data_IF_987540940390
#
_entry.id   IF_987540940390
#
_cell.length_a   1.000
_cell.length_b   1.000
_cell.length_c   1.000
_cell.angle_alpha   90.00
_cell.angle_beta   90.00
_cell.angle_gamma   90.00
#
_symmetry.space_group_name_H-M   'P 1'
#
loop_
_entity.id
_entity.type
_entity.pdbx_description
1 polymer ?
#
# COMPACT_ATOMS: atom_id res chain seq x y z
N UNK A 1 -1.72 -10.09 -1.47
CA UNK A 1 -1.86 -8.78 -1.47
C UNK A 1 -0.35 -8.67 -1.61
N UNK A 2 0.57 -7.54 -2.24
CA UNK A 2 1.67 -7.84 -1.96
C UNK A 2 2.64 -6.95 -1.26
N UNK A 3 3.74 -6.55 -0.87
CA UNK A 3 4.42 -5.94 0.02
C UNK A 3 4.87 -4.41 -0.45
N UNK A 4 4.23 -4.02 -1.83
CA UNK A 4 4.04 -2.87 -2.00
C UNK A 4 2.32 -2.32 -2.25
N UNK A 5 2.02 -2.86 -2.38
CA UNK A 5 0.03 -2.47 -1.89
C UNK A 5 -0.35 -2.67 -0.93
N UNK A 6 0.81 -3.33 0.05
CA UNK A 6 0.00 -3.46 1.96
C UNK A 6 0.80 -1.87 2.18
N UNK A 7 1.76 -1.80 1.99
CA UNK A 7 2.77 -0.54 1.98
C UNK A 7 1.76 0.94 1.98
N UNK A 8 1.30 0.70 0.61
CA UNK A 8 0.37 2.39 0.25
C UNK A 8 -0.86 1.71 0.87
N UNK A 9 -1.45 0.76 1.06
CA UNK A 9 -2.29 0.80 2.56
C UNK A 9 -1.85 0.97 3.38
N UNK A 10 -1.46 0.87 4.02
CA UNK A 10 -0.97 1.80 5.31
C UNK A 10 -0.37 2.85 5.34
N UNK A 11 0.25 3.65 4.21
CA UNK A 11 0.40 5.10 4.33
C UNK A 11 -0.58 5.82 4.03
N UNK A 12 -1.85 5.18 3.80
CA UNK A 12 -3.32 5.40 3.08
C UNK A 12 -3.98 5.92 4.70
N UNK A 13 -3.63 4.92 5.11
CA UNK A 13 -4.57 4.90 6.51
C UNK A 13 -3.80 5.60 7.36
N UNK A 14 -2.70 6.15 7.55
CA UNK A 14 -2.18 6.96 8.65
C UNK A 14 -2.89 8.42 8.06
N UNK A 15 -2.79 8.11 6.45
CA UNK A 15 -3.62 10.13 6.34
C UNK A 15 -5.07 10.39 6.87
N UNK A 16 -5.64 9.60 7.62
CA UNK A 16 -7.16 9.62 8.25
C UNK A 16 -7.39 10.77 9.48
N UNK A 17 -7.94 11.66 8.16
CA UNK A 17 -8.61 13.00 9.23
C UNK A 17 -9.04 12.72 10.42
N UNK A 18 -10.05 11.38 10.13
CA UNK A 18 -11.10 11.10 11.10
C UNK A 18 -11.05 10.02 11.75
N UNK A 19 -11.00 9.38 12.99
CA UNK A 19 -11.85 8.00 13.29
C UNK A 19 -12.27 7.10 12.45
N UNK A 20 -11.95 5.86 11.97
CA UNK A 20 -13.27 4.66 11.59
C UNK A 20 -14.19 4.31 12.45
N UNK A 21 -15.31 4.11 12.29
CA UNK A 21 -16.56 4.35 13.40
C UNK A 21 -15.77 2.72 13.92
N UNK A 22 -15.77 3.23 15.49
CA UNK A 22 -15.68 2.35 16.04
C UNK A 22 -16.38 1.06 16.86
N UNK A 23 -17.51 1.29 16.61
CA UNK A 23 -18.72 0.55 17.05
C UNK A 23 -18.97 -1.04 15.88
N UNK A 24 -19.12 -1.79 16.12
CA UNK A 24 -19.75 -3.20 15.00
C UNK A 24 -20.70 -2.29 14.45
N UNK A 25 -21.51 -2.18 15.10
CA UNK A 25 -23.23 -1.50 14.28
C UNK A 25 -22.85 -0.38 13.46
N UNK A 26 -21.64 0.63 14.05
CA UNK A 26 -21.50 1.77 12.80
C UNK A 26 -20.52 1.38 11.51
N UNK A 27 -19.54 0.69 12.04
CA UNK A 27 -18.85 -0.52 11.17
C UNK A 27 -19.79 -1.10 9.75
N UNK A 28 -20.63 -1.94 10.28
CA UNK A 28 -21.53 -2.64 9.56
C UNK A 28 -22.72 -1.47 9.14
N UNK A 29 -22.91 -0.60 9.12
CA UNK A 29 -23.69 0.54 8.91
C UNK A 29 -23.10 1.49 7.69
N UNK A 30 -21.83 1.51 8.21
CA UNK A 30 -21.12 2.09 6.64
C UNK A 30 -20.59 1.42 5.61
N UNK A 31 -20.30 -0.21 5.88
CA UNK A 31 -20.23 -1.02 4.85
C UNK A 31 -21.48 -1.27 4.00
N UNK A 32 -22.86 -0.99 4.86
CA UNK A 32 -23.87 -1.21 4.05
C UNK A 32 -24.14 -0.10 3.00
N UNK A 33 -23.41 1.52 3.22
CA UNK A 33 -23.68 2.12 2.64
C UNK A 33 -23.16 2.70 1.55
N UNK A 34 -21.72 1.87 1.47
CA UNK A 34 -20.80 1.47 0.44
C UNK A 34 -20.79 0.68 -0.29
N UNK A 35 -21.50 -0.45 0.20
CA UNK A 35 -21.22 -1.57 -0.43
C UNK A 35 -23.18 -1.96 -1.37
N UNK A 36 -24.04 -0.79 -0.62
CA UNK A 36 -25.26 -1.30 -1.17
C UNK A 36 -26.05 -2.27 -0.23
N UNK A 37 -25.49 -2.93 0.16
CA UNK A 37 -26.32 -4.15 0.75
C UNK A 37 -25.81 -5.01 1.83
N UNK A 38 -26.47 -5.65 2.59
CA UNK A 38 -26.49 -6.71 3.19
C UNK A 38 -26.25 -7.80 2.93
N UNK A 39 -25.97 -8.41 1.63
CA UNK A 39 -25.77 -9.20 0.84
C UNK A 39 -24.50 -9.55 0.38
N UNK A 40 -24.01 -7.93 0.41
CA UNK A 40 -22.48 -7.65 -0.60
C UNK A 40 -21.52 -7.30 0.61
N UNK A 41 -22.38 -6.84 1.53
CA UNK A 41 -21.21 -7.01 2.71
C UNK A 41 -20.87 -8.45 3.34
N UNK A 42 -22.13 -9.28 3.11
CA UNK A 42 -21.82 -10.87 3.86
C UNK A 42 -21.02 -12.03 2.54
N UNK A 43 -20.97 -11.01 1.25
CA UNK A 43 -20.38 -11.85 0.62
C UNK A 43 -18.45 -11.48 0.90
N UNK A 44 -18.30 -9.98 1.51
CA UNK A 44 -17.24 -9.33 1.00
C UNK A 44 -16.67 -10.13 2.16
N UNK A 45 -17.29 -10.23 3.62
CA UNK A 45 -16.95 -10.88 5.10
C UNK A 45 -16.62 -12.09 4.93
N UNK A 46 -17.16 -12.80 4.30
CA UNK A 46 -17.38 -14.65 4.10
C UNK A 46 -18.49 -14.79 5.31
N UNK A 47 -19.48 -14.31 5.71
CA UNK A 47 -20.28 -14.49 6.42
C UNK A 47 -21.88 -14.62 5.64
N UNK A 48 -22.66 -14.96 6.50
CA UNK A 48 -24.39 -15.08 5.99
C UNK A 48 -24.79 -13.35 6.23
N UNK A 49 -25.63 -12.86 4.82
CA UNK A 49 -26.52 -11.91 5.16
C UNK A 49 -27.03 -11.69 6.58
N UNK A 50 -27.63 -12.64 7.07
CA UNK A 50 -28.25 -12.71 8.52
C UNK A 50 -27.15 -12.31 9.72
N UNK A 51 -26.27 -12.93 9.30
CA UNK A 51 -24.92 -12.43 10.67
C UNK A 51 -25.13 -10.77 10.53
N UNK A 52 -24.51 -10.34 8.99
CA UNK A 52 -24.90 -8.68 8.72
C UNK A 52 -25.88 -8.15 9.54
N UNK A 53 -26.77 -8.63 9.23
CA UNK A 53 -28.37 -7.99 9.82
C UNK A 53 -28.05 -7.84 11.54
N UNK A 54 -28.05 -9.45 11.93
CA UNK A 54 -27.83 -9.18 13.25
C UNK A 54 -26.88 -8.36 13.77
N UNK A 55 -25.48 -8.29 13.18
CA UNK A 55 -24.69 -6.96 13.91
C UNK A 55 -25.13 -5.76 13.99
N UNK A 56 -25.69 -5.17 12.43
CA UNK A 56 -26.57 -3.89 11.80
C UNK A 56 -27.37 -3.83 13.50
N UNK A 57 -28.57 -4.68 13.77
CA UNK A 57 -29.52 -4.12 14.92
C UNK A 57 -28.96 -4.98 16.45
N UNK A 58 -27.72 -5.10 16.68
CA UNK A 58 -27.29 -5.12 17.49
C UNK A 58 -27.45 -6.68 18.37
N UNK A 59 -28.23 -7.70 17.80
CA UNK A 59 -28.81 -8.84 17.89
C UNK A 59 -27.35 -9.75 18.35
N UNK A 60 -26.37 -9.39 17.85
CA UNK A 60 -24.73 -10.07 17.93
C UNK A 60 -23.69 -9.02 18.01
N UNK A 61 -23.05 -9.24 19.34
CA UNK A 61 -22.49 -7.97 19.37
C UNK A 61 -20.87 -8.27 19.45
N UNK A 62 -20.29 -9.83 19.33
CA UNK A 62 -19.03 -10.51 19.46
C UNK A 62 -19.50 -11.48 18.24
N UNK A 63 -18.68 -10.79 16.89
CA UNK A 63 -17.81 -11.71 15.82
C UNK A 63 -16.81 -12.38 16.49
N UNK A 64 -16.51 -13.75 15.76
CA UNK A 64 -15.24 -14.42 15.69
C UNK A 64 -14.16 -13.38 15.39
N UNK A 65 -13.00 -13.35 16.39
CA UNK A 65 -11.84 -12.50 15.96
C UNK A 65 -11.27 -12.24 14.59
N UNK A 66 -11.48 -13.47 13.49
CA UNK A 66 -11.19 -13.21 12.04
C UNK A 66 -12.29 -12.68 11.69
N UNK A 67 -13.61 -12.86 12.33
CA UNK A 67 -14.34 -11.48 11.45
C UNK A 67 -14.65 -10.43 11.34
N UNK A 68 -14.09 -10.07 13.11
CA UNK A 68 -14.07 -8.67 13.38
C UNK A 68 -12.65 -7.98 12.84
N UNK A 69 -11.21 -8.84 12.32
CA UNK A 69 -10.61 -7.88 12.05
C UNK A 69 -10.81 -7.90 10.60
N UNK A 70 -11.93 -8.75 9.97
CA UNK A 70 -11.99 -8.67 8.45
C UNK A 70 -12.81 -7.27 8.07
N UNK A 71 -13.68 -6.97 9.49
CA UNK A 71 -14.77 -6.00 9.01
C UNK A 71 -13.85 -4.76 9.25
N UNK A 72 -13.21 -4.67 10.22
CA UNK A 72 -12.09 -3.59 10.78
C UNK A 72 -11.45 -2.94 9.25
N UNK A 73 -10.85 -3.89 8.76
CA UNK A 73 -9.61 -4.19 7.45
C UNK A 73 -10.85 -3.46 6.28
N UNK A 74 -11.89 -4.11 6.24
CA UNK A 74 -12.58 -3.59 5.14
C UNK A 74 -13.25 -1.98 5.53
N UNK A 75 -13.74 -1.81 6.82
CA UNK A 75 -14.09 -0.60 6.58
C UNK A 75 -12.83 0.43 6.54
N UNK A 76 -11.76 -0.18 7.02
CA UNK A 76 -10.36 1.12 7.32
C UNK A 76 -10.06 1.12 5.37
N UNK A 77 -9.98 -0.09 4.48
CA UNK A 77 -9.81 -0.13 3.17
C UNK A 77 -10.70 0.74 2.33
N UNK A 78 -11.95 1.13 2.94
CA UNK A 78 -12.81 2.19 2.48
C UNK A 78 -12.82 3.46 2.82
N UNK A 79 -12.26 3.65 3.77
CA UNK A 79 -12.70 5.47 4.93
C UNK A 79 -11.88 6.14 3.95
N UNK A 80 -12.51 7.11 4.25
CA UNK A 80 -12.06 8.44 3.34
C UNK A 80 -11.28 8.51 2.08
N UNK A 81 -12.01 7.88 1.70
CA UNK A 81 -11.73 7.93 -0.10
C UNK A 81 -10.79 8.92 -0.98
N UNK A 82 -11.96 9.86 -0.51
CA UNK A 82 -11.21 11.58 -1.12
C UNK A 82 -10.32 11.86 -0.46
N UNK A 83 -9.49 11.44 1.13
CA UNK A 83 -8.40 11.87 1.59
C UNK A 83 -7.23 10.97 1.26
N UNK A 84 -7.37 10.35 0.85
CA UNK A 84 -6.66 9.26 0.01
C UNK A 84 -6.42 9.71 -1.17
N UNK A 85 -7.07 9.88 -2.03
CA UNK A 85 -6.89 10.20 -3.79
C UNK A 85 -6.30 11.74 -3.65
N UNK A 86 -6.82 12.68 -2.38
CA UNK A 86 -6.30 14.10 -1.97
C UNK A 86 -4.31 13.53 -2.02
N UNK A 87 -4.53 12.96 -1.14
CA UNK A 87 -2.40 12.82 -1.07
C UNK A 87 -2.08 11.92 -1.83
N UNK A 88 -2.27 10.87 -2.31
CA UNK A 88 -1.74 9.86 -3.98
C UNK A 88 -1.59 10.89 -5.00
N UNK A 89 -2.62 12.25 -5.42
CA UNK A 89 -2.21 13.12 -6.11
C UNK A 89 -1.40 14.20 -5.75
N UNK A 90 -1.12 14.80 -4.78
CA UNK A 90 -0.43 15.52 -4.19
C UNK A 90 1.03 15.34 -4.07
N UNK A 91 1.09 13.56 -3.72
CA UNK A 91 2.49 13.36 -4.13
C UNK A 91 2.88 12.78 -5.73
N UNK A 92 2.47 12.52 -5.87
CA UNK A 92 1.95 12.00 -7.57
C UNK A 92 2.29 13.64 -8.80
N UNK A 93 2.03 14.61 -7.72
CA UNK A 93 2.01 16.22 -8.48
C UNK A 93 3.73 17.05 -8.50
N UNK A 94 3.44 17.07 -6.74
CA UNK A 94 4.44 18.18 -6.25
C UNK A 94 5.52 17.20 -4.74
N UNK A 95 4.52 16.23 -4.13
CA UNK A 95 5.57 15.50 -3.01
C UNK A 95 6.27 14.57 -2.79
N UNK A 96 6.36 13.77 -3.88
CA UNK A 96 6.98 12.02 -4.10
C UNK A 96 6.66 11.24 -2.80
N UNK A 97 7.30 10.25 -3.28
CA UNK A 97 7.28 9.38 -2.04
C UNK A 97 8.19 8.99 -0.91
N UNK A 98 8.35 9.30 0.22
CA UNK A 98 9.93 8.28 0.99
C UNK A 98 9.60 7.12 1.15
N UNK A 99 10.30 6.63 0.24
CA UNK A 99 10.38 4.63 0.64
C UNK A 99 11.65 4.44 2.18
N UNK A 100 11.29 3.81 3.13
CA UNK A 100 11.91 3.27 3.90
C UNK A 100 11.57 1.41 3.77
N UNK A 101 13.18 1.10 3.75
CA UNK A 101 12.95 -0.30 3.93
C UNK A 101 14.23 -1.47 3.88
N UNK A 102 14.28 -2.44 4.49
CA UNK A 102 15.29 -3.68 4.57
C UNK A 102 14.75 -4.52 3.04
N UNK A 103 15.60 -5.02 2.48
CA UNK A 103 15.73 -5.04 1.35
C UNK A 103 16.76 -5.83 0.58
N UNK A 104 17.00 -7.00 0.38
CA UNK A 104 18.12 -7.27 -0.46
C UNK A 104 18.38 -6.57 -1.75
N UNK A 105 19.78 -5.84 -1.98
CA UNK A 105 19.64 -5.03 -3.25
C UNK A 105 19.96 -5.77 -4.17
N UNK A 106 20.10 -6.11 -5.53
CA UNK A 106 20.55 -6.98 -6.93
C UNK A 106 21.27 -5.30 -7.89
N UNK A 107 22.10 -5.98 -8.68
CA UNK A 107 22.45 -4.88 -9.46
C UNK A 107 23.18 -4.87 -10.61
N UNK A 108 23.33 -4.52 -11.68
CA UNK A 108 23.41 -4.85 -13.15
C UNK A 108 24.38 -3.34 -13.45
N UNK A 109 25.90 -4.09 -14.26
CA UNK A 109 26.41 -3.39 -15.03
C UNK A 109 27.11 -3.60 -16.02
N UNK A 110 27.82 -2.82 -16.22
CA UNK A 110 28.71 -3.02 -18.13
C UNK A 110 29.54 -3.69 -17.92
N UNK A 111 29.87 -4.49 -16.11
CA UNK A 111 31.00 -5.24 -15.92
C UNK A 111 30.65 -6.45 -15.13
N UNK A 112 29.08 -7.32 -15.34
CA UNK A 112 28.61 -7.79 -15.29
C UNK A 112 27.50 -7.48 -14.26
N UNK A 113 26.79 -8.35 -13.93
CA UNK A 113 25.44 -8.79 -12.64
C UNK A 113 26.30 -9.58 -11.68
N UNK A 114 26.03 -8.77 -10.55
CA UNK A 114 26.06 -9.35 -9.36
C UNK A 114 24.78 -10.44 -8.39
N UNK A 115 24.78 -11.53 -8.21
CA UNK A 115 23.99 -12.28 -7.49
C UNK A 115 24.33 -12.04 -6.53
N UNK A 116 25.62 -11.29 -5.61
CA UNK A 116 25.53 -10.74 -4.69
C UNK A 116 24.89 -9.36 -4.01
N UNK A 117 23.58 -9.84 -4.15
CA UNK A 117 22.77 -8.89 -3.69
C UNK A 117 23.12 -8.82 -1.79
N UNK A 118 22.99 -7.26 -1.44
CA UNK A 118 23.56 -6.90 0.02
C UNK A 118 21.86 -6.71 0.87
N UNK A 119 22.27 -7.14 1.60
CA UNK A 119 20.65 -6.36 2.39
C UNK A 119 20.87 -4.91 3.10
N UNK A 120 20.38 -4.38 2.70
CA UNK A 120 20.53 -2.62 3.49
C UNK A 120 19.10 -2.30 3.75
N UNK A 121 19.39 -1.40 4.79
CA UNK A 121 18.12 -0.52 5.14
C UNK A 121 18.44 0.51 4.46
N UNK A 122 17.55 1.38 3.67
CA UNK A 122 17.31 2.36 3.36
C UNK A 122 16.40 3.05 3.57
N UNK A 123 16.40 4.91 3.80
CA UNK A 123 15.36 5.70 3.24
C UNK A 123 15.51 6.53 2.38
N UNK A 124 14.66 6.46 1.08
CA UNK A 124 14.84 7.57 -0.38
C UNK A 124 13.50 8.38 -0.04
N UNK A 125 13.79 9.45 -0.45
CA UNK A 125 12.79 10.21 -1.44
C UNK A 125 12.93 10.01 -2.38
N UNK A 126 12.39 9.59 -3.27
CA UNK A 126 11.07 9.47 -4.20
C UNK A 126 10.77 10.56 -4.83
N UNK A 127 11.33 11.71 -6.21
CA UNK A 127 10.30 12.68 -6.74
C UNK A 127 8.95 12.38 -7.29
N UNK A 128 8.21 12.86 -7.19
CA UNK A 128 6.96 13.03 -7.85
C UNK A 128 6.25 12.34 -9.27
N UNK A 129 7.46 11.99 -9.61
CA UNK A 129 7.39 11.04 -10.91
C UNK A 129 6.75 9.97 -10.70
N UNK A 130 8.01 9.25 -9.84
CA UNK A 130 8.16 8.25 -9.71
C UNK A 130 6.74 7.54 -8.60
N UNK A 131 6.44 8.45 -7.68
CA UNK A 131 5.10 8.44 -7.12
C UNK A 131 4.01 8.66 -8.04
N UNK A 132 4.14 9.50 -8.69
CA UNK A 132 2.88 9.27 -10.24
C UNK A 132 2.87 7.76 -10.86
N UNK A 133 4.05 7.12 -11.40
CA UNK A 133 3.61 5.99 -11.48
C UNK A 133 3.94 4.74 -10.95
N UNK A 134 3.71 4.86 -9.85
CA UNK A 134 3.49 3.89 -8.69
C UNK A 134 1.88 4.05 -9.08
N UNK A 135 1.50 4.72 -8.76
CA UNK A 135 -0.03 4.55 -8.08
C UNK A 135 -0.79 4.69 -9.59
N UNK A 136 -0.39 4.98 -10.77
CA UNK A 136 -0.83 4.47 -12.14
C UNK A 136 -0.87 3.25 -12.76
N UNK A 137 0.60 3.06 -12.06
CA UNK A 137 0.58 0.95 -12.50
C UNK A 137 -0.17 0.65 -11.27
N UNK A 138 -0.68 0.70 -9.87
CA UNK A 138 -1.37 0.06 -9.17
C UNK A 138 -3.07 0.30 -9.58
N UNK A 139 -3.30 1.59 -10.17
CA UNK A 139 -4.92 1.35 -10.34
C UNK A 139 -4.99 1.06 -11.77
N UNK A 140 -3.87 0.71 -12.50
CA UNK A 140 -3.84 0.17 -14.04
C UNK A 140 -3.82 -1.88 -13.84
N UNK A 141 -3.80 -2.27 -12.45
CA UNK A 141 -3.97 -3.50 -12.13
C UNK A 141 -2.48 -4.13 -12.01
N UNK A 142 -1.11 -3.45 -12.22
CA UNK A 142 0.23 -3.72 -11.80
C UNK A 142 0.04 -5.12 -10.49
N UNK A 143 1.11 -5.87 -10.87
CA UNK A 143 1.25 -6.65 -9.96
C UNK A 143 2.28 -5.78 -9.11
N UNK A 144 2.76 -6.32 -8.00
CA UNK A 144 3.73 -6.22 -6.93
C UNK A 144 5.33 -6.27 -7.27
N UNK A 145 5.47 -7.08 -8.26
CA UNK A 145 6.80 -7.05 -8.95
C UNK A 145 6.95 -6.03 -9.89
N UNK A 146 6.08 -5.64 -10.18
CA UNK A 146 6.00 -4.30 -11.59
C UNK A 146 5.99 -2.76 -10.65
N UNK A 147 5.55 -3.09 -9.35
CA UNK A 147 5.46 -1.87 -8.33
C UNK A 147 6.82 -1.31 -8.57
N UNK A 148 7.42 -2.69 -7.52
CA UNK A 148 8.55 -2.49 -7.11
C UNK A 148 9.76 -2.49 -8.29
N UNK A 149 9.34 -2.76 -9.35
CA UNK A 149 10.31 -2.03 -10.64
C UNK A 149 10.48 -0.58 -10.66
N UNK A 150 9.22 0.10 -10.31
CA UNK A 150 9.41 1.63 -10.02
C UNK A 150 9.91 2.25 -8.82
N UNK A 151 10.06 1.23 -7.47
CA UNK A 151 10.44 1.81 -6.57
C UNK A 151 12.09 1.57 -6.74
N UNK A 152 12.83 0.47 -7.70
CA UNK A 152 13.83 -0.07 -7.58
C UNK A 152 14.54 0.82 -8.68
N UNK A 153 14.23 1.60 -9.85
CA UNK A 153 14.41 2.32 -10.89
C UNK A 153 14.83 4.21 -9.59
N UNK A 154 13.77 4.09 -9.32
CA UNK A 154 13.83 5.38 -8.49
C UNK A 154 14.83 5.52 -7.30
N UNK A 155 15.26 3.91 -6.99
CA UNK A 155 16.57 3.96 -6.01
C UNK A 155 17.53 3.98 -6.68
N UNK A 156 18.22 3.25 -8.11
CA UNK A 156 18.84 3.61 -8.83
C UNK A 156 19.21 5.09 -9.08
N UNK A 157 18.20 5.74 -9.56
CA UNK A 157 18.88 7.14 -10.10
C UNK A 157 18.98 7.83 -9.15
N UNK A 158 18.22 7.91 -7.92
CA UNK A 158 18.14 8.97 -6.64
C UNK A 158 19.22 8.63 -5.50
N UNK A 159 19.03 7.14 -5.15
CA UNK A 159 20.33 6.76 -4.39
C UNK A 159 21.41 6.62 -4.88
N UNK A 160 21.47 5.29 -5.24
CA UNK A 160 22.63 4.68 -6.38
C UNK A 160 23.01 5.54 -7.06
N UNK A 161 22.71 6.49 -8.25
CA UNK A 161 23.80 7.03 -9.09
C UNK A 161 24.31 8.56 -8.31
N UNK A 162 23.21 9.11 -7.28
CA UNK A 162 23.44 10.39 -6.62
C UNK A 162 22.50 11.36 -7.97
N UNK A 163 21.84 11.09 -9.09
CA UNK A 163 21.34 11.82 -9.30
C UNK A 163 21.79 12.31 -11.16
N UNK A 164 23.21 11.31 -10.80
CA UNK A 164 24.15 11.66 -11.84
C UNK A 164 25.43 11.56 -11.47
N UNK A 165 25.24 11.32 -10.11
CA UNK A 165 27.23 11.88 -9.59
C UNK A 165 28.09 11.02 -9.34
N UNK A 166 27.18 9.45 -9.84
CA UNK A 166 28.05 8.45 -9.27
C UNK A 166 27.69 7.39 -10.27
N UNK A 167 28.41 6.57 -9.97
CA UNK A 167 27.84 5.06 -10.84
C UNK A 167 27.13 4.80 -11.96
N UNK A 168 27.54 5.57 -12.64
CA UNK A 168 27.15 5.70 -14.10
C UNK A 168 26.70 4.28 -14.88
N UNK A 169 27.97 3.99 -14.90
CA UNK A 169 28.10 2.42 -14.93
C UNK A 169 27.25 1.18 -14.60
N UNK A 170 26.26 1.58 -13.46
CA UNK A 170 24.96 1.06 -13.10
C UNK A 170 23.90 0.95 -14.08
N UNK A 171 23.08 -0.42 -14.52
CA UNK A 171 22.45 -0.43 -15.62
C UNK A 171 21.05 -0.26 -15.06
N UNK A 172 21.24 -1.64 -13.73
CA UNK A 172 19.89 -2.09 -13.15
C UNK A 172 20.17 -2.43 -11.75
N UNK A 173 18.81 -1.91 -11.09
CA UNK A 173 18.89 -2.08 -9.74
C UNK A 173 17.38 -2.70 -9.10
N UNK A 174 17.77 -4.25 -8.40
CA UNK A 174 16.85 -4.82 -8.25
C UNK A 174 16.56 -5.06 -6.76
N UNK A 175 15.09 -5.01 -6.47
CA UNK A 175 14.75 -5.15 -5.02
C UNK A 175 14.08 -6.56 -4.65
N UNK A 176 15.05 -7.67 -3.71
CA UNK A 176 14.79 -8.90 -3.20
C UNK A 176 15.14 -8.89 -1.76
N UNK A 177 14.22 -9.83 -1.81
CA UNK A 177 13.96 -10.45 0.01
C UNK A 177 13.44 -8.74 1.03
N UNK A 178 12.04 -8.46 0.52
CA UNK A 178 11.90 -7.16 1.39
C UNK A 178 11.41 -8.00 2.72
N UNK A 179 12.16 -7.19 3.80
CA UNK A 179 11.90 -8.01 5.32
C UNK A 179 11.20 -6.79 5.54
N UNK A 180 11.31 -5.57 5.27
CA UNK A 180 10.00 -4.51 5.17
C UNK A 180 9.99 -3.06 4.31
N UNK A 181 8.81 -3.23 3.63
CA UNK A 181 8.67 -1.59 3.18
C UNK A 181 7.66 -0.69 3.64
N UNK A 182 8.24 0.02 4.03
CA UNK A 182 6.64 1.74 4.35
C UNK A 182 7.03 2.38 3.48
N UNK A 183 6.08 3.62 2.83
CA UNK A 183 6.03 4.50 2.51
C UNK A 183 5.29 5.47 2.95
N UNK A 184 5.75 6.85 2.73
CA UNK A 184 4.77 7.98 3.39
C UNK A 184 4.91 9.03 2.33
N UNK A 185 3.83 9.41 2.23
CA UNK A 185 3.61 10.57 1.09
C UNK A 185 2.29 11.71 1.09
#
# INVERSE_FOLDING_TARGET
MGEIDDAIERADREAFTKDPPKTLKGQIGFLIRQLGSAKAVAAELGVTADSVNRYRRGARKHPRADVAAKIDDTVRARWQPLVRKRRQRQAATTGGITVETRARFGYTSSAGSTDDGRFRRLTVHLPATYAQQLFEARDAGANDQQMRGIIAEGFKEVYFQDGGGRAMGLSDVEINDIDYLDLDF
#
